data_IF_151192975914
#
_entry.id   IF_151192975914
#
_cell.length_a   1.000
_cell.length_b   1.000
_cell.length_c   1.000
_cell.angle_alpha   90.00
_cell.angle_beta   90.00
_cell.angle_gamma   90.00
#
_symmetry.space_group_name_H-M   'P 1'
#
loop_
_entity.id
_entity.type
_entity.pdbx_description
1 polymer ?
#
# COMPACT_ATOMS: atom_id res chain seq x y z
N UNK A 1 18.19 18.40 -4.99
CA UNK A 1 17.00 19.24 -5.38
C UNK A 1 15.91 18.37 -4.27
N UNK A 2 15.86 18.53 -3.37
CA UNK A 2 14.82 17.33 -2.89
C UNK A 2 13.41 18.17 -2.17
N UNK A 3 12.34 17.58 -3.41
CA UNK A 3 11.10 18.02 -3.16
C UNK A 3 10.39 16.87 -1.95
N UNK A 4 10.13 18.26 -0.82
CA UNK A 4 9.40 17.31 -0.08
C UNK A 4 8.10 18.07 -0.51
N UNK A 5 7.26 17.35 -1.19
CA UNK A 5 5.86 17.92 -1.04
C UNK A 5 4.76 17.57 -0.08
N UNK A 6 4.95 17.99 0.95
CA UNK A 6 4.01 17.71 1.92
C UNK A 6 2.41 17.95 1.43
N UNK A 7 1.48 17.25 0.89
CA UNK A 7 -0.13 17.77 0.73
C UNK A 7 -1.17 17.11 1.47
N UNK A 8 -1.83 17.92 2.75
CA UNK A 8 -3.38 18.01 2.62
C UNK A 8 -4.19 16.64 2.19
N UNK A 9 -3.69 15.40 2.58
CA UNK A 9 -4.93 14.52 3.20
C UNK A 9 -5.77 14.17 4.13
N UNK A 10 -5.41 14.58 5.16
CA UNK A 10 -5.77 14.45 6.61
C UNK A 10 -6.94 13.99 7.02
N UNK A 11 -7.92 14.41 6.57
CA UNK A 11 -9.89 14.18 7.28
C UNK A 11 -9.75 12.79 6.99
N UNK A 12 -9.94 12.57 5.55
CA UNK A 12 -10.04 11.44 4.65
C UNK A 12 -9.22 10.28 5.19
N UNK A 13 -7.88 10.20 5.15
CA UNK A 13 -6.89 9.83 5.64
C UNK A 13 -7.40 8.91 7.02
N UNK A 14 -7.23 9.76 8.11
CA UNK A 14 -7.61 9.34 9.70
C UNK A 14 -8.78 8.36 9.44
N UNK A 15 -10.29 8.26 8.97
CA UNK A 15 -11.14 7.63 8.83
C UNK A 15 -10.47 6.30 8.22
N UNK A 16 -9.92 6.10 7.47
CA UNK A 16 -9.55 5.28 6.79
C UNK A 16 -8.64 4.17 7.21
N UNK A 17 -7.72 5.10 8.06
CA UNK A 17 -6.56 4.50 9.24
C UNK A 17 -7.20 4.42 10.04
N UNK A 18 -8.05 4.46 10.66
CA UNK A 18 -9.21 4.01 12.32
C UNK A 18 -9.95 2.92 11.62
N UNK A 19 -10.40 2.38 10.31
CA UNK A 19 -11.04 1.17 10.03
C UNK A 19 -9.73 -0.24 9.93
N UNK A 20 -8.51 0.14 9.36
CA UNK A 20 -7.31 -0.34 9.60
C UNK A 20 -6.51 -1.00 10.97
N UNK A 21 -6.51 0.14 12.10
CA UNK A 21 -6.10 -0.27 13.36
C UNK A 21 -7.33 -0.69 13.84
N UNK A 22 -8.22 -0.46 13.76
CA UNK A 22 -9.21 -1.03 14.99
C UNK A 22 -9.80 -2.88 14.62
N UNK A 23 -9.13 -3.20 13.57
CA UNK A 23 -9.38 -4.90 13.55
C UNK A 23 -8.24 -5.68 14.43
N UNK A 24 -7.42 -4.90 15.15
CA UNK A 24 -6.44 -5.68 16.31
C UNK A 24 -7.07 -6.17 17.82
N UNK A 25 -8.22 -5.46 18.01
CA UNK A 25 -8.68 -6.28 19.62
C UNK A 25 -9.61 -7.05 19.62
N UNK A 26 -9.34 -8.30 19.93
CA UNK A 26 -9.40 -9.18 21.35
C UNK A 26 -9.39 -10.14 20.72
N UNK A 27 -8.39 -10.96 22.02
CA UNK A 27 -8.44 -12.47 22.74
C UNK A 27 -7.15 -13.28 22.14
N UNK A 28 -7.12 -14.38 23.01
CA UNK A 28 -5.24 -14.90 22.54
C UNK A 28 -5.59 -15.41 21.33
N UNK A 29 -6.27 -15.69 20.90
CA UNK A 29 -6.40 -16.37 19.31
C UNK A 29 -5.33 -15.02 18.56
N UNK A 30 -5.35 -13.66 18.53
CA UNK A 30 -4.71 -12.86 18.16
C UNK A 30 -3.40 -12.68 18.19
N UNK A 31 -2.76 -13.44 19.24
CA UNK A 31 -1.34 -13.63 19.27
C UNK A 31 -1.01 -14.34 18.50
N UNK A 32 -1.71 -15.72 18.14
CA UNK A 32 -1.46 -16.57 17.32
C UNK A 32 -1.11 -16.42 15.61
N UNK A 33 -2.40 -15.87 15.07
CA UNK A 33 -2.89 -14.83 14.41
C UNK A 33 -1.79 -13.82 13.51
N UNK A 34 -0.81 -12.86 14.81
CA UNK A 34 -0.17 -11.73 14.60
C UNK A 34 1.26 -12.68 14.38
N UNK A 35 1.42 -13.74 14.63
CA UNK A 35 2.46 -14.77 14.67
C UNK A 35 2.60 -15.28 13.46
N UNK A 36 1.25 -15.57 12.42
CA UNK A 36 1.54 -16.39 11.49
C UNK A 36 1.27 -14.66 10.00
N UNK A 37 0.91 -13.45 10.94
CA UNK A 37 0.37 -12.45 9.37
C UNK A 37 1.88 -12.21 8.82
N UNK A 38 1.83 -12.15 7.12
CA UNK A 38 2.86 -11.63 6.67
C UNK A 38 2.89 -10.15 6.95
N UNK A 39 4.39 -9.47 6.86
CA UNK A 39 4.55 -8.41 7.27
C UNK A 39 4.71 -7.54 6.02
N UNK A 40 3.47 -7.89 5.07
CA UNK A 40 3.21 -7.81 3.93
C UNK A 40 1.65 -7.27 3.57
N UNK A 41 1.03 -8.00 4.49
CA UNK A 41 -0.64 -7.97 4.32
C UNK A 41 -1.10 -6.67 4.78
N UNK A 42 -0.45 -5.78 4.86
CA UNK A 42 -1.47 -4.45 4.97
C UNK A 42 -0.98 -4.01 3.62
N UNK A 43 -0.14 -3.85 2.88
CA UNK A 43 0.09 -3.41 1.91
C UNK A 43 -0.61 -3.93 0.47
N UNK A 44 -0.67 -5.89 0.83
CA UNK A 44 -1.48 -6.01 -0.16
C UNK A 44 -3.22 -5.06 0.06
N UNK A 45 -3.40 -5.15 1.27
CA UNK A 45 -4.79 -4.89 1.31
C UNK A 45 -5.06 -3.75 0.74
N UNK A 46 -4.31 -2.60 0.46
CA UNK A 46 -4.13 -1.10 0.25
C UNK A 46 -4.24 -1.25 -1.38
N UNK A 47 -3.37 -1.91 -2.00
CA UNK A 47 -3.28 -2.65 -3.34
C UNK A 47 -5.01 -3.37 -3.68
N UNK A 48 -5.40 -3.89 -3.12
CA UNK A 48 -6.54 -4.97 -3.11
C UNK A 48 -7.43 -3.36 -3.51
N UNK A 49 -7.62 -2.81 -2.21
CA UNK A 49 -8.57 -1.57 -2.68
C UNK A 49 -8.40 -0.73 -3.58
N UNK A 50 -7.23 -0.77 -3.86
CA UNK A 50 -6.60 0.25 -5.45
C UNK A 50 -7.20 -0.60 -6.80
N UNK A 51 -7.38 -1.80 -6.77
CA UNK A 51 -7.85 -2.55 -7.07
C UNK A 51 -9.77 -1.88 -7.69
N UNK A 52 -10.17 -2.41 -6.47
CA UNK A 52 -11.60 -2.40 -6.65
C UNK A 52 -11.82 -0.94 -7.04
N UNK A 53 -11.08 -0.07 -6.90
CA UNK A 53 -11.33 1.14 -7.31
C UNK A 53 -11.53 2.09 -8.63
N UNK A 54 -10.22 1.34 -9.45
CA UNK A 54 -9.87 1.34 -10.37
C UNK A 54 -11.13 0.58 -11.27
N UNK A 55 -11.35 -0.61 -10.68
CA UNK A 55 -12.37 -1.89 -11.10
C UNK A 55 -13.89 -1.00 -11.49
N UNK A 56 -13.86 0.06 -10.31
CA UNK A 56 -15.02 0.98 -10.37
C UNK A 56 -15.27 2.39 -10.94
N UNK A 57 -14.05 2.22 -12.04
CA UNK A 57 -13.43 3.70 -12.19
C UNK A 57 -13.33 4.94 -11.57
N UNK A 58 -12.80 4.79 -9.97
CA UNK A 58 -13.01 5.59 -9.34
C UNK A 58 -11.76 5.96 -9.41
N UNK A 59 -10.82 6.29 -10.09
CA UNK A 59 -9.72 6.68 -10.20
C UNK A 59 -8.91 7.81 -9.14
N UNK A 60 -10.31 8.55 -8.64
CA UNK A 60 -9.74 9.08 -7.29
C UNK A 60 -8.94 9.00 -5.82
N UNK A 61 -10.09 7.36 -5.54
CA UNK A 61 -9.91 6.64 -4.96
C UNK A 61 -8.49 5.78 -4.96
N UNK A 62 -8.33 5.36 -5.92
CA UNK A 62 -7.21 4.76 -7.04
C UNK A 62 -5.81 5.13 -6.19
N UNK A 63 -6.12 6.84 -6.40
CA UNK A 63 -4.52 7.85 -5.87
C UNK A 63 -4.80 7.87 -4.55
N UNK A 64 -6.37 8.04 -3.86
CA UNK A 64 -5.63 7.88 -2.44
C UNK A 64 -4.97 6.71 -2.17
N UNK A 65 -5.39 5.92 -2.14
CA UNK A 65 -4.86 4.12 -1.60
C UNK A 65 -3.20 4.22 -2.23
N UNK A 66 -2.82 4.93 -3.36
CA UNK A 66 -1.61 5.51 -3.25
C UNK A 66 -0.78 6.01 -2.34
N UNK A 67 -1.16 7.15 -2.00
CA UNK A 67 -0.72 7.81 -0.51
C UNK A 67 -0.99 6.42 0.68
N UNK A 68 -2.03 6.33 0.72
CA UNK A 68 -1.97 5.17 2.00
C UNK A 68 -0.73 4.17 1.63
N UNK A 69 -0.69 3.53 0.39
CA UNK A 69 0.43 2.57 0.04
C UNK A 69 1.78 3.17 0.36
N UNK A 70 2.01 4.30 0.09
CA UNK A 70 3.17 5.25 0.21
C UNK A 70 3.78 5.23 1.33
N UNK A 71 2.84 5.93 2.66
CA UNK A 71 2.73 5.99 3.53
C UNK A 71 2.85 5.05 4.97
N UNK A 72 2.74 3.95 4.23
CA UNK A 72 2.62 2.56 4.96
C UNK A 72 3.96 2.17 4.56
N UNK A 73 4.77 2.25 3.68
CA UNK A 73 5.46 1.93 3.09
C UNK A 73 7.07 2.47 3.60
N UNK A 74 6.93 4.10 3.84
CA UNK A 74 7.75 4.31 4.89
C UNK A 74 8.03 4.41 6.02
N UNK A 75 7.21 3.51 6.75
CA UNK A 75 6.85 3.62 8.04
C UNK A 75 7.55 2.47 7.70
N UNK A 76 7.48 1.63 7.26
CA UNK A 76 8.25 -0.17 7.85
C UNK A 76 9.65 -0.34 7.15
N UNK A 77 9.94 0.33 5.29
CA UNK A 77 10.79 0.01 4.41
C UNK A 77 12.13 -0.17 5.56
N UNK A 78 12.62 0.64 6.48
CA UNK A 78 14.46 0.54 7.17
C UNK A 78 14.33 -0.62 8.03
N UNK A 79 12.97 -1.14 8.66
CA UNK A 79 12.84 -2.44 8.93
C UNK A 79 12.29 -3.57 8.07
N UNK A 80 12.12 -3.49 7.30
CA UNK A 80 12.05 -4.58 6.08
C UNK A 80 13.16 -4.59 5.62
N UNK A 81 13.83 -3.67 4.61
CA UNK A 81 15.23 -3.97 4.43
C UNK A 81 16.13 -4.29 5.41
N UNK A 82 16.38 -4.07 6.16
CA UNK A 82 17.15 -4.82 7.06
C UNK A 82 17.19 -6.14 7.69
N UNK A 83 15.92 -6.92 7.48
CA UNK A 83 15.57 -8.05 7.06
C UNK A 83 15.71 -8.56 6.31
N UNK A 84 15.49 -8.54 5.04
CA UNK A 84 16.30 -9.02 3.68
C UNK A 84 16.12 -7.61 2.71
N UNK A 85 17.52 -7.22 2.47
CA UNK A 85 17.85 -6.13 1.29
C UNK A 85 17.19 -6.53 -0.06
N UNK A 86 17.36 -7.44 -0.43
CA UNK A 86 16.86 -7.84 -1.91
C UNK A 86 15.75 -8.46 -2.11
N UNK A 87 14.89 -9.04 -1.11
CA UNK A 87 13.54 -8.83 -1.02
C UNK A 87 12.88 -7.81 -1.37
N UNK A 88 13.46 -6.70 -0.50
CA UNK A 88 13.19 -4.99 -0.34
C UNK A 88 13.50 -4.36 -1.37
N UNK A 89 14.57 -4.46 -2.41
CA UNK A 89 14.66 -3.57 -3.10
C UNK A 89 13.91 -4.20 -4.24
N UNK A 90 13.36 -5.37 -4.49
CA UNK A 90 12.28 -5.77 -5.29
C UNK A 90 10.79 -5.60 -5.29
N UNK A 91 10.52 -5.26 -3.86
CA UNK A 91 9.21 -4.63 -3.01
C UNK A 91 9.16 -3.06 -3.63
N UNK A 92 10.48 -2.48 -3.41
CA UNK A 92 10.57 -1.53 -3.43
C UNK A 92 10.16 -0.50 -5.21
N UNK A 93 10.60 -1.68 -5.83
CA UNK A 93 10.58 -1.40 -7.23
C UNK A 93 8.97 -1.45 -7.59
N UNK A 94 8.41 -2.29 -7.08
CA UNK A 94 7.00 -2.88 -7.64
C UNK A 94 5.88 -1.36 -6.98
N UNK A 95 5.88 -1.11 -5.90
CA UNK A 95 5.59 -0.20 -5.04
C UNK A 95 5.65 1.32 -5.76
N UNK A 96 7.10 1.68 -6.37
CA UNK A 96 6.96 2.58 -7.05
C UNK A 96 6.42 2.57 -8.35
N UNK A 97 6.30 1.52 -9.16
CA UNK A 97 5.81 1.44 -10.49
C UNK A 97 3.84 1.60 -10.24
N UNK A 98 3.75 1.24 -9.25
CA UNK A 98 2.03 1.56 -8.57
C UNK A 98 1.91 2.57 -7.79
N UNK A 99 2.76 3.66 -7.67
CA UNK A 99 2.31 4.64 -6.82
C UNK A 99 2.85 5.56 -8.47
N UNK A 100 3.69 5.68 -9.27
CA UNK A 100 3.80 6.09 -10.53
C UNK A 100 2.83 5.86 -11.94
N UNK A 101 1.78 4.58 -11.52
CA UNK A 101 0.69 4.51 -12.18
C UNK A 101 -0.54 5.02 -11.69
N UNK A 102 -0.73 4.68 -10.34
CA UNK A 102 -1.94 5.77 -10.13
C UNK A 102 -1.92 6.90 -9.72
N UNK A 103 -0.77 7.52 -9.95
CA UNK A 103 -0.85 8.89 -9.55
C UNK A 103 -0.75 9.84 -11.42
N UNK A 104 -0.57 9.17 -11.66
CA UNK A 104 -0.57 9.33 -13.18
C UNK A 104 -1.49 10.57 -13.82
N UNK A 105 -1.11 11.97 -14.39
CA UNK A 105 -2.10 12.96 -14.86
C UNK A 105 -3.40 12.08 -15.33
N UNK A 106 -3.48 10.95 -16.65
CA UNK A 106 -4.11 10.17 -16.76
C UNK A 106 -3.91 8.95 -16.78
N UNK A 107 -4.62 8.02 -15.24
CA UNK A 107 -4.17 6.83 -15.23
C UNK A 107 -4.50 5.67 -16.33
N UNK A 108 -4.03 4.97 -16.81
CA UNK A 108 -4.49 4.04 -17.87
C UNK A 108 -4.55 3.05 -16.77
N UNK A 109 -5.94 2.35 -17.18
CA UNK A 109 -6.59 1.26 -16.16
C UNK A 109 -5.70 -0.21 -16.11
N UNK A 110 -5.56 -0.63 -17.09
CA UNK A 110 -4.32 -1.37 -17.73
C UNK A 110 -3.37 -1.78 -17.18
N UNK A 111 -2.30 -0.61 -16.98
CA UNK A 111 -1.21 -0.19 -17.01
C UNK A 111 -1.04 -0.04 -14.98
N UNK A 112 -2.08 0.54 -14.76
CA UNK A 112 -2.51 0.44 -12.91
C UNK A 112 -2.89 -1.03 -12.68
N UNK A 113 -3.67 -2.00 -13.08
CA UNK A 113 -3.91 -3.43 -13.05
C UNK A 113 -2.33 -4.03 -12.83
N UNK A 114 -1.79 -4.36 -14.07
CA UNK A 114 -0.66 -4.63 -14.39
C UNK A 114 0.44 -4.42 -13.21
N UNK A 115 0.53 -3.36 -12.80
CA UNK A 115 1.62 -2.78 -11.73
C UNK A 115 1.00 -3.15 -10.72
N UNK A 116 -0.40 -3.47 -10.03
CA UNK A 116 -0.56 -4.00 -8.90
C UNK A 116 -0.72 -5.53 -8.64
N UNK A 117 -0.94 -6.26 -9.91
CA UNK A 117 -0.71 -7.69 -9.93
C UNK A 117 0.78 -7.61 -9.21
N UNK A 118 1.72 -7.06 -10.61
CA UNK A 118 3.37 -7.53 -10.10
C UNK A 118 3.53 -6.78 -8.51
N UNK A 119 3.64 -6.35 -7.76
CA UNK A 119 3.28 -5.72 -6.81
C UNK A 119 2.81 -6.94 -5.50
N UNK A 120 1.36 -6.98 -5.39
CA UNK A 120 0.72 -8.24 -4.49
C UNK A 120 1.95 -9.50 -5.22
N UNK A 121 2.24 -9.85 -6.40
CA UNK A 121 2.91 -11.07 -5.91
C UNK A 121 4.53 -11.44 -5.94
N UNK A 122 5.08 -9.88 -5.74
CA UNK A 122 6.26 -9.80 -4.69
C UNK A 122 6.15 -9.51 -3.66
N UNK A 123 5.31 -9.65 -3.26
CA UNK A 123 5.14 -9.54 -1.41
C UNK A 123 4.32 -10.89 -1.04
N UNK A 124 4.10 -12.01 -1.59
CA UNK A 124 3.70 -12.91 -0.97
C UNK A 124 4.81 -14.07 -0.85
#
# INVERSE_FOLDING_TARGET
MITILALAGGIGYYYRHAQLISSAATSETAIAAAANASPYDDFIKIEQDALQSINAGDFKSASASADDLEYTWDQAAATLRAQNTEKWDTIDQTIDNVLRQLRAVNPDSASCVSAIDDSIAAMQ
#
